data_IF_257787144612
#
_entry.id   IF_257787144612
#
_cell.length_a   1.000
_cell.length_b   1.000
_cell.length_c   1.000
_cell.angle_alpha   90.00
_cell.angle_beta   90.00
_cell.angle_gamma   90.00
#
_symmetry.space_group_name_H-M   'P 1'
#
loop_
_entity.id
_entity.type
_entity.pdbx_description
1 polymer ?
#
# COMPACT_ATOMS: atom_id res chain seq x y z
N UNK A 1 16.40 13.77 8.41
CA UNK A 1 15.15 13.14 8.78
C UNK A 1 14.76 12.94 8.29
N UNK A 2 14.13 11.33 8.52
CA UNK A 2 13.21 10.38 7.18
C UNK A 2 12.06 10.05 8.00
N UNK A 3 10.71 9.62 6.74
CA UNK A 3 9.81 9.05 7.09
C UNK A 3 9.80 7.45 7.70
N UNK A 4 8.88 7.13 8.73
CA UNK A 4 8.89 5.64 9.06
C UNK A 4 7.45 5.81 9.25
N UNK A 5 6.27 4.28 8.74
CA UNK A 5 5.47 4.17 8.82
C UNK A 5 5.51 2.62 8.95
N UNK A 6 3.83 2.29 9.93
CA UNK A 6 3.54 0.91 9.90
C UNK A 6 2.18 0.24 9.26
N UNK A 7 2.51 -0.55 8.30
CA UNK A 7 2.00 -1.37 7.71
C UNK A 7 0.53 -0.53 6.70
N UNK A 8 1.95 1.08 6.05
CA UNK A 8 0.44 1.52 5.19
C UNK A 8 -0.05 0.45 4.06
N UNK A 9 -1.33 1.44 3.84
CA UNK A 9 -1.62 1.39 2.37
C UNK A 9 -1.23 1.97 1.46
N UNK A 10 -0.49 1.58 0.16
CA UNK A 10 0.36 2.80 -0.41
C UNK A 10 -0.37 3.45 -1.70
N UNK A 11 -1.26 2.34 -2.12
CA UNK A 11 -2.35 3.06 -3.15
C UNK A 11 -3.80 2.49 -2.62
N UNK A 12 -4.82 3.56 -3.29
CA UNK A 12 -6.09 3.45 -3.49
C UNK A 12 -6.78 2.92 -4.68
N UNK A 13 -5.92 2.22 -5.68
CA UNK A 13 -6.64 2.44 -6.98
C UNK A 13 -6.63 0.94 -7.02
N UNK A 14 -8.10 0.13 -7.36
CA UNK A 14 -8.53 -1.09 -6.90
C UNK A 14 -7.91 -2.00 -8.16
N UNK A 15 -7.70 -1.74 -9.16
CA UNK A 15 -7.14 -2.33 -9.64
C UNK A 15 -5.83 -2.82 -9.76
N UNK A 16 -4.90 -2.16 -9.01
CA UNK A 16 -3.41 -2.63 -8.50
C UNK A 16 -3.83 -3.49 -7.18
N UNK A 17 -4.56 -2.93 -5.97
CA UNK A 17 -4.76 -3.99 -5.04
C UNK A 17 -5.66 -5.32 -5.45
N UNK A 18 -5.95 -5.37 -6.81
CA UNK A 18 -6.27 -6.32 -6.97
C UNK A 18 -5.33 -7.68 -8.00
N UNK A 19 -4.53 -7.04 -8.35
CA UNK A 19 -3.43 -7.71 -9.19
C UNK A 19 -2.21 -7.92 -8.21
N UNK A 20 -2.36 -7.22 -7.19
CA UNK A 20 -1.07 -7.34 -5.65
C UNK A 20 -1.68 -8.19 -5.07
N UNK A 21 -2.82 -7.94 -4.77
CA UNK A 21 -3.38 -9.15 -3.92
C UNK A 21 -5.02 -9.76 -4.11
N UNK A 22 -5.25 -10.52 -4.69
CA UNK A 22 -6.26 -10.80 -5.53
C UNK A 22 -7.49 -11.08 -4.30
N UNK A 23 -7.63 -11.18 -3.41
CA UNK A 23 -8.66 -11.11 -1.81
C UNK A 23 -8.49 -9.99 -1.25
N UNK A 24 -8.01 -8.84 -2.02
CA UNK A 24 -8.03 -7.31 -0.97
C UNK A 24 -9.44 -6.66 -1.53
N UNK A 25 -10.24 -6.02 -0.83
CA UNK A 25 -11.52 -6.34 -1.19
C UNK A 25 -11.93 -4.42 -0.24
N UNK A 26 -11.16 -4.35 0.19
CA UNK A 26 -10.83 -2.89 1.09
C UNK A 26 -10.91 -1.99 0.33
N UNK A 27 -11.26 -0.59 0.60
CA UNK A 27 -11.21 0.63 -0.44
C UNK A 27 -12.31 1.46 -0.94
N UNK A 28 -13.58 0.87 -1.05
CA UNK A 28 -14.38 1.34 -1.38
C UNK A 28 -15.37 2.19 -1.13
N UNK A 29 -15.38 1.68 0.18
CA UNK A 29 -16.27 2.80 1.59
C UNK A 29 -15.54 4.00 1.53
N UNK A 30 -14.27 4.23 1.32
CA UNK A 30 -13.11 5.70 1.54
C UNK A 30 -13.66 6.80 0.64
N UNK A 31 -14.66 6.34 -0.72
CA UNK A 31 -15.23 6.88 -1.58
C UNK A 31 -16.69 7.40 -1.35
N UNK A 32 -17.42 6.72 -0.46
CA UNK A 32 -18.79 7.16 0.03
C UNK A 32 -19.58 6.23 -0.81
N UNK A 33 -19.60 5.79 -1.90
CA UNK A 33 -20.46 5.80 -3.27
C UNK A 33 -20.59 4.60 -3.60
N UNK A 34 -20.03 3.33 -3.52
CA UNK A 34 -20.02 1.62 -3.59
C UNK A 34 -20.02 0.56 -2.73
N UNK A 35 -20.86 1.15 -2.42
CA UNK A 35 -21.78 0.37 -1.10
C UNK A 35 -22.67 0.15 -1.14
N UNK A 36 -23.81 -0.57 -1.29
CA UNK A 36 -25.33 -0.37 -0.76
C UNK A 36 -25.57 -1.44 0.42
N UNK A 37 -26.54 -1.18 1.34
CA UNK A 37 -26.97 -1.73 2.69
C UNK A 37 -26.92 -2.89 2.30
N UNK A 38 -26.26 -4.02 2.99
CA UNK A 38 -26.55 -5.18 2.48
C UNK A 38 -25.62 -6.27 1.34
N UNK A 39 -24.80 -5.18 1.24
CA UNK A 39 -24.21 -5.64 -0.24
C UNK A 39 -22.51 -6.44 0.77
N UNK A 40 -22.33 -8.00 0.17
CA UNK A 40 -20.90 -8.36 0.62
C UNK A 40 -19.48 -7.56 0.92
N UNK A 41 -18.88 -7.66 0.96
CA UNK A 41 -17.40 -6.90 0.42
C UNK A 41 -17.13 -7.30 -1.24
N UNK A 42 -16.62 -8.14 -1.56
CA UNK A 42 -16.37 -8.94 -2.92
C UNK A 42 -17.24 -8.01 -4.00
N UNK A 43 -18.75 -7.73 -3.88
CA UNK A 43 -19.36 -7.21 -4.49
C UNK A 43 -19.88 -5.74 -4.46
N UNK A 44 -19.25 -5.43 -3.35
CA UNK A 44 -18.79 -3.60 -3.35
C UNK A 44 -17.59 -3.47 -3.95
N UNK A 45 -16.65 -4.13 -3.70
CA UNK A 45 -15.19 -4.14 -4.25
C UNK A 45 -15.40 -4.57 -5.70
N UNK A 46 -16.23 -4.75 -6.32
CA UNK A 46 -16.33 -5.38 -8.03
C UNK A 46 -16.92 -3.85 -8.66
N UNK A 47 -17.96 -3.31 -7.94
CA UNK A 47 -18.25 -2.11 -8.55
C UNK A 47 -17.09 -0.56 -7.67
N UNK A 48 -16.93 -0.86 -7.08
CA UNK A 48 -15.72 -0.11 -6.79
C UNK A 48 -14.49 -0.14 -8.14
N UNK A 49 -13.82 -1.52 -8.63
CA UNK A 49 -13.37 -1.89 -9.91
C UNK A 49 -13.75 -0.94 -11.16
N UNK A 50 -14.96 -1.15 -11.17
CA UNK A 50 -15.87 -0.89 -12.53
C UNK A 50 -15.87 0.74 -12.30
N UNK A 51 -15.63 1.15 -11.00
CA UNK A 51 -16.08 2.81 -11.13
C UNK A 51 -14.84 3.30 -11.27
N UNK A 52 -13.71 2.67 -11.27
CA UNK A 52 -11.94 3.36 -11.44
C UNK A 52 -11.55 4.14 -11.50
N UNK A 53 -12.01 4.68 -13.14
CA UNK A 53 -11.95 5.94 -14.12
C UNK A 53 -12.71 7.01 -13.34
N UNK A 54 -13.81 6.85 -12.51
CA UNK A 54 -14.41 7.74 -12.14
C UNK A 54 -14.10 8.05 -10.94
N UNK A 55 -13.14 7.64 -10.41
CA UNK A 55 -12.32 7.77 -9.08
C UNK A 55 -10.76 8.48 -9.50
N UNK A 56 -10.36 8.13 -10.64
CA UNK A 56 -8.93 8.39 -10.79
C UNK A 56 -8.25 9.28 -10.64
N UNK A 57 -9.12 10.26 -10.85
CA UNK A 57 -8.46 11.75 -10.10
C UNK A 57 -8.37 11.69 -9.01
N UNK A 58 -9.23 10.96 -7.49
CA UNK A 58 -9.03 10.93 -6.19
C UNK A 58 -7.73 10.04 -5.73
N UNK A 59 -7.73 8.71 -6.74
CA UNK A 59 -6.64 8.06 -6.69
C UNK A 59 -5.30 8.61 -6.81
N UNK A 60 -5.02 9.34 -8.29
CA UNK A 60 -3.91 10.19 -8.00
C UNK A 60 -3.88 10.97 -7.51
N UNK A 61 -4.93 11.96 -6.55
CA UNK A 61 -4.59 13.05 -6.14
C UNK A 61 -3.98 12.65 -4.54
N UNK A 62 -4.39 10.82 -4.00
CA UNK A 62 -4.50 10.74 -2.79
C UNK A 62 -3.45 9.15 -2.14
N UNK A 63 -3.44 8.55 -2.94
CA UNK A 63 -2.57 7.47 -2.77
C UNK A 63 -0.96 7.67 -3.04
N UNK A 64 -0.33 7.50 -2.02
CA UNK A 64 1.23 7.57 -1.62
C UNK A 64 1.75 7.18 -2.98
N UNK A 65 1.35 6.07 -3.57
CA UNK A 65 2.51 5.76 -4.23
C UNK A 65 2.25 6.39 -5.73
N UNK A 66 0.98 7.79 -5.62
CA UNK A 66 1.42 8.65 -6.73
C UNK A 66 2.00 9.51 -6.55
N UNK A 67 2.56 10.15 -5.68
CA UNK A 67 3.55 11.38 -5.47
C UNK A 67 4.03 10.96 -5.28
N UNK A 68 5.34 9.97 -5.10
CA UNK A 68 6.60 9.56 -5.02
C UNK A 68 7.63 10.30 -6.05
N UNK A 69 8.62 11.22 -6.01
CA UNK A 69 9.41 11.84 -6.25
C UNK A 69 10.93 11.92 -5.93
N UNK A 70 12.16 12.27 -6.46
CA UNK A 70 13.42 12.09 -6.43
C UNK A 70 13.96 12.92 -5.30
N UNK A 71 13.25 14.42 -3.95
CA UNK A 71 13.30 14.53 -3.47
C UNK A 71 12.59 14.15 -2.00
N UNK A 72 12.30 12.84 -2.39
CA UNK A 72 11.14 12.51 -1.15
C UNK A 72 12.56 12.21 0.48
N UNK A 73 12.27 12.25 1.46
CA UNK A 73 13.42 11.27 2.30
C UNK A 73 13.47 9.94 2.55
N UNK A 74 14.43 9.57 2.98
CA UNK A 74 14.48 8.38 3.24
C UNK A 74 12.98 7.68 3.59
N UNK A 75 12.57 6.55 3.44
CA UNK A 75 11.24 5.97 4.14
C UNK A 75 11.73 4.87 4.81
N UNK A 76 11.21 4.54 5.59
CA UNK A 76 11.22 2.93 6.47
C UNK A 76 9.48 2.61 6.71
N UNK A 77 9.34 1.01 5.92
CA UNK A 77 7.98 0.39 6.29
C UNK A 77 8.19 -0.75 7.20
N UNK A 78 7.21 -0.70 7.45
CA UNK A 78 7.51 -1.58 8.90
C UNK A 78 6.01 -2.88 8.31
N UNK A 79 6.07 -4.05 8.21
CA UNK A 79 5.35 -5.03 7.93
C UNK A 79 5.18 -6.20 8.15
N UNK A 80 4.37 -7.12 9.46
CA UNK A 80 4.33 -7.82 10.18
C UNK A 80 4.34 -9.38 9.17
N UNK A 81 4.05 -9.09 8.05
CA UNK A 81 3.85 -10.55 6.77
C UNK A 81 4.96 -10.46 6.10
N UNK A 82 5.08 -11.78 5.40
CA UNK A 82 6.07 -12.13 4.18
C UNK A 82 5.09 -11.31 3.18
N UNK A 83 5.83 -10.90 2.19
CA UNK A 83 5.57 -10.56 0.64
C UNK A 83 5.01 -11.63 -0.29
N UNK A 84 3.74 -11.90 -0.86
CA UNK A 84 3.44 -12.62 -1.69
C UNK A 84 2.48 -12.06 -2.88
N UNK A 85 3.27 -11.21 -3.77
CA UNK A 85 2.61 -10.46 -5.00
C UNK A 85 1.99 -11.36 -5.84
N UNK A 86 0.40 -11.14 -6.10
CA UNK A 86 -0.87 -11.68 -7.18
C UNK A 86 -1.21 -12.85 -6.09
N UNK A 87 -0.96 -13.10 -4.95
CA UNK A 87 -1.70 -14.30 -3.74
C UNK A 87 -2.18 -13.54 -3.37
N UNK A 88 -3.27 -14.40 -2.29
CA UNK A 88 -4.44 -13.96 -1.32
C UNK A 88 -3.31 -14.40 -0.26
N UNK A 89 -3.82 -13.32 1.03
CA UNK A 89 -2.83 -12.62 2.02
C UNK A 89 -4.31 -13.25 3.33
N UNK A 90 -3.50 -13.73 4.67
CA UNK A 90 -4.24 -13.25 5.80
C UNK A 90 -5.02 -12.42 5.99
N UNK A 91 -4.51 -11.11 5.69
CA UNK A 91 -4.53 -9.85 6.56
C UNK A 91 -4.60 -8.95 5.07
N UNK A 92 -5.12 -8.95 4.04
CA UNK A 92 -5.17 -8.15 2.43
C UNK A 92 -5.01 -6.54 2.42
N UNK A 93 -5.62 -6.13 4.15
CA UNK A 93 -5.67 -4.82 3.96
C UNK A 93 -3.86 -4.31 4.85
N UNK A 94 -3.51 -4.96 5.45
CA UNK A 94 -2.20 -4.41 5.94
C UNK A 94 -0.92 -5.73 5.12
N UNK A 95 -1.68 -6.01 4.25
CA UNK A 95 0.38 -6.82 3.31
C UNK A 95 1.16 -6.29 2.99
N UNK A 96 2.18 -6.91 3.20
CA UNK A 96 3.52 -5.89 2.71
C UNK A 96 3.74 -5.92 1.28
N UNK A 97 2.30 -6.31 0.27
CA UNK A 97 2.40 -5.88 -1.23
C UNK A 97 2.49 -4.96 -1.44
N UNK A 98 1.86 -3.92 -0.67
CA UNK A 98 1.56 -2.55 -0.58
C UNK A 98 3.60 -1.97 -0.65
N UNK A 99 3.87 -2.66 0.47
CA UNK A 99 5.57 -1.82 0.57
C UNK A 99 6.16 -2.58 -0.52
N UNK A 100 6.44 -3.59 -0.76
CA UNK A 100 7.35 -3.59 -2.03
C UNK A 100 6.47 -2.99 -3.33
N UNK A 101 5.78 -2.79 -3.64
CA UNK A 101 5.14 -1.81 -4.90
C UNK A 101 5.83 -0.46 -4.76
N UNK A 102 5.91 -0.08 -3.44
CA UNK A 102 5.96 1.62 -3.23
C UNK A 102 7.75 1.84 -2.95
N UNK A 103 8.10 0.52 -2.50
CA UNK A 103 9.39 0.71 -2.24
C UNK A 103 10.69 0.68 -3.88
N UNK A 104 9.79 -0.41 -5.11
CA UNK A 104 10.10 -0.10 -6.39
C UNK A 104 10.01 0.83 -6.93
N UNK A 105 9.04 1.82 -6.92
CA UNK A 105 9.35 2.96 -7.51
C UNK A 105 10.11 4.13 -6.85
N UNK A 106 10.00 4.03 -5.47
CA UNK A 106 11.15 4.49 -4.48
C UNK A 106 12.48 4.38 -5.05
N UNK A 107 13.03 3.00 -5.21
CA UNK A 107 13.93 2.79 -5.97
C UNK A 107 14.12 3.29 -7.21
N UNK A 108 13.01 3.68 -7.89
CA UNK A 108 13.01 4.24 -9.80
C UNK A 108 13.61 5.27 -9.64
N UNK A 109 12.95 6.21 -8.38
CA UNK A 109 13.15 7.80 -8.12
C UNK A 109 14.42 7.89 -7.39
N UNK A 110 15.32 7.01 -7.17
CA UNK A 110 16.92 7.34 -6.59
C UNK A 110 16.33 7.53 -4.78
N UNK A 111 15.25 7.16 -4.43
CA UNK A 111 14.85 7.45 -3.17
C UNK A 111 15.34 6.45 -1.57
N UNK A 112 16.24 6.82 -1.04
CA UNK A 112 16.38 5.63 0.08
C UNK A 112 14.78 4.86 0.30
N UNK A 113 14.95 3.54 0.67
CA UNK A 113 13.79 2.90 1.39
C UNK A 113 13.94 2.07 2.09
N UNK A 114 13.79 1.93 2.95
CA UNK A 114 13.72 0.29 3.85
C UNK A 114 12.73 -0.01 4.31
N UNK A 115 12.46 -1.49 3.95
CA UNK A 115 11.34 -2.30 4.13
C UNK A 115 11.46 -3.14 4.82
N UNK A 116 10.88 -3.24 6.20
CA UNK A 116 10.93 -4.40 7.30
C UNK A 116 9.36 -5.41 6.48
N UNK A 117 9.80 -6.32 6.35
CA UNK A 117 8.75 -7.41 6.68
C UNK A 117 9.30 -8.99 7.38
N UNK A 118 8.63 -10.08 7.82
CA UNK A 118 9.24 -11.13 8.26
C UNK A 118 10.05 -11.84 7.55
N UNK A 119 11.01 -12.10 7.56
CA UNK A 119 12.23 -12.28 7.26
C UNK A 119 13.13 -11.51 6.49
N UNK A 120 12.83 -10.11 6.14
CA UNK A 120 13.65 -9.21 5.47
C UNK A 120 14.92 -9.21 5.99
N UNK A 121 16.26 -8.90 5.37
CA UNK A 121 17.17 -8.78 6.11
C UNK A 121 17.41 -7.19 6.01
N UNK A 122 17.07 -6.56 6.88
CA UNK A 122 17.10 -5.15 7.17
C UNK A 122 18.27 -4.30 8.78
N UNK A 123 18.79 -3.30 8.37
CA UNK A 123 19.60 -3.11 9.70
C UNK A 123 18.21 -2.46 10.81
N UNK A 124 17.39 -2.10 10.90
CA UNK A 124 16.79 -1.51 11.39
C UNK A 124 14.82 -2.82 11.45
N UNK A 125 14.61 -3.42 12.63
CA UNK A 125 13.95 -4.38 13.13
C UNK A 125 12.69 -3.79 13.38
N UNK A 126 12.46 -2.60 14.32
CA UNK A 126 11.29 -1.66 14.19
C UNK A 126 11.35 0.13 13.33
N UNK A 127 10.13 0.12 13.94
CA UNK A 127 10.28 2.09 13.73
C UNK A 127 10.80 2.64 14.77
N UNK A 128 10.79 2.02 15.57
CA UNK A 128 12.16 3.28 16.73
C UNK A 128 13.58 3.28 16.49
N UNK A 129 13.86 2.14 16.15
CA UNK A 129 15.27 2.01 15.66
C UNK A 129 15.52 2.41 14.35
N UNK A 130 14.77 2.52 13.70
CA UNK A 130 15.01 3.64 12.04
C UNK A 130 15.11 5.15 12.47
N UNK A 131 13.65 5.73 13.35
CA UNK A 131 13.99 6.94 13.64
C UNK A 131 15.04 7.45 14.66
N UNK A 132 15.65 6.67 15.44
CA UNK A 132 16.82 7.02 16.46
C UNK A 132 17.93 7.28 15.80
N UNK A 133 18.37 6.49 14.77
CA UNK A 133 19.30 6.84 13.88
C UNK A 133 19.67 7.78 12.87
N UNK A 134 18.39 8.48 12.89
CA UNK A 134 18.41 9.34 11.67
C UNK A 134 18.30 10.76 11.91
#
# INVERSE_FOLDING_TARGET
MGAAVIRPQTTLDPKQMREWTPNSWYGGHAFGRFAKKGDKKPAQFATFLAAREDVLPWIKAYSPIEHVSSDDPPIYMFYSDVPRIGQKQSDPTHTSNFGVKLQEKLHESGVECELHYKGADVEHTTVLSYVLDR
#
